data_IF_921334974601
#
_entry.id   IF_921334974601
#
_cell.length_a   1.000
_cell.length_b   1.000
_cell.length_c   1.000
_cell.angle_alpha   90.00
_cell.angle_beta   90.00
_cell.angle_gamma   90.00
#
_symmetry.space_group_name_H-M   'P 1'
#
loop_
_entity.id
_entity.type
_entity.pdbx_description
1 polymer ?
#
# COMPACT_ATOMS: atom_id res chain seq x y z
N UNK A 1 -59.82 0.71 -10.93
CA UNK A 1 -58.92 -0.57 -10.67
C UNK A 1 -58.37 0.01 -8.97
N UNK A 2 -58.97 -0.29 -8.02
CA UNK A 2 -58.49 -0.07 -6.88
C UNK A 2 -58.63 -1.57 -6.32
N UNK A 3 -57.95 -2.22 -6.44
CA UNK A 3 -57.93 -3.65 -5.48
C UNK A 3 -56.69 -4.11 -5.40
N UNK A 4 -55.78 -3.89 -4.52
CA UNK A 4 -54.67 -4.22 -3.38
C UNK A 4 -55.05 -3.40 -2.22
N UNK A 5 -55.60 -3.95 -1.10
CA UNK A 5 -55.43 -2.96 0.35
C UNK A 5 -54.03 -3.06 0.38
N UNK A 6 -53.37 -2.27 0.42
CA UNK A 6 -51.71 -2.41 0.68
C UNK A 6 -51.98 -2.55 2.29
N UNK A 7 -52.16 -3.89 2.88
CA UNK A 7 -52.48 -3.70 4.48
C UNK A 7 -51.26 -3.21 4.98
N UNK A 8 -51.99 -2.62 6.22
CA UNK A 8 -50.81 -2.01 6.93
C UNK A 8 -49.92 -2.87 8.04
N UNK A 9 -49.52 -4.01 7.68
CA UNK A 9 -48.84 -5.52 7.50
C UNK A 9 -47.73 -4.97 7.12
N UNK A 10 -47.87 -4.77 5.46
CA UNK A 10 -47.10 -4.66 4.36
C UNK A 10 -46.08 -3.09 4.84
N UNK A 11 -46.52 -1.85 5.08
CA UNK A 11 -46.22 -1.01 5.49
C UNK A 11 -45.07 -0.81 6.91
N UNK A 12 -45.82 -1.68 7.44
CA UNK A 12 -45.00 -2.02 8.96
C UNK A 12 -43.82 -2.99 8.59
N UNK A 13 -43.76 -3.83 7.61
CA UNK A 13 -42.51 -4.83 7.12
C UNK A 13 -41.58 -3.92 6.29
N UNK A 14 -42.04 -2.96 5.57
CA UNK A 14 -41.19 -2.20 4.97
C UNK A 14 -40.31 -1.31 5.93
N UNK A 15 -41.26 -0.20 6.99
CA UNK A 15 -40.74 0.33 7.99
C UNK A 15 -39.24 -0.29 8.85
N UNK A 16 -40.09 -1.93 9.32
CA UNK A 16 -38.82 -2.68 9.71
C UNK A 16 -37.82 -3.03 9.10
N UNK A 17 -37.78 -2.83 8.01
CA UNK A 17 -36.75 -3.10 7.05
C UNK A 17 -35.27 -2.10 6.75
N UNK A 18 -35.98 -0.80 7.12
CA UNK A 18 -35.17 0.22 7.60
C UNK A 18 -34.55 0.41 9.14
N UNK A 19 -32.96 0.14 8.89
CA UNK A 19 -32.85 0.79 10.54
C UNK A 19 -33.04 1.72 11.24
N UNK A 20 -33.29 3.14 10.02
CA UNK A 20 -32.87 4.11 10.43
C UNK A 20 -34.64 4.86 10.91
N UNK A 21 -35.02 3.91 10.87
CA UNK A 21 -36.53 3.02 11.72
C UNK A 21 -37.07 2.53 12.61
N UNK A 22 -36.04 1.82 13.55
CA UNK A 22 -36.42 0.97 14.39
C UNK A 22 -36.21 1.64 16.00
N UNK A 23 -36.86 2.85 15.92
CA UNK A 23 -37.07 3.43 16.91
C UNK A 23 -38.70 3.07 17.07
N UNK A 24 -39.02 1.95 18.26
CA UNK A 24 -40.68 1.11 18.41
C UNK A 24 -41.56 2.00 18.53
N UNK A 25 -41.41 3.40 19.05
CA UNK A 25 -42.50 4.53 18.92
C UNK A 25 -42.71 4.93 17.52
N UNK A 26 -41.74 4.87 16.62
CA UNK A 26 -42.20 5.39 14.95
C UNK A 26 -42.70 4.22 14.35
N UNK A 27 -42.59 3.01 14.65
CA UNK A 27 -43.27 1.81 13.62
C UNK A 27 -44.67 2.27 14.47
N UNK A 28 -45.39 2.34 15.48
CA UNK A 28 -46.68 2.41 16.18
C UNK A 28 -47.38 3.49 15.19
N UNK A 29 -46.39 5.02 15.41
CA UNK A 29 -46.89 6.16 14.85
C UNK A 29 -47.38 6.12 13.28
N UNK A 30 -46.13 4.82 12.49
CA UNK A 30 -45.98 4.83 10.66
C UNK A 30 -47.53 4.24 10.84
N UNK A 31 -47.80 3.30 11.42
CA UNK A 31 -49.41 2.71 11.55
C UNK A 31 -50.72 3.45 11.10
N UNK A 32 -50.39 4.35 12.60
CA UNK A 32 -51.42 5.39 13.00
C UNK A 32 -51.48 6.63 11.34
N UNK A 33 -50.42 7.07 11.37
CA UNK A 33 -50.18 8.27 10.66
C UNK A 33 -50.61 7.47 8.80
N UNK A 34 -50.02 6.44 8.34
CA UNK A 34 -50.75 5.31 7.15
C UNK A 34 -52.10 5.68 7.05
N UNK A 35 -53.29 5.12 8.02
CA UNK A 35 -54.57 5.34 8.33
C UNK A 35 -55.16 5.98 7.99
N UNK A 36 -54.44 7.44 9.09
CA UNK A 36 -54.97 8.29 8.44
C UNK A 36 -54.97 9.30 7.21
N UNK A 37 -53.50 8.72 6.46
CA UNK A 37 -53.25 9.15 5.27
C UNK A 37 -54.55 8.62 4.20
N UNK A 38 -55.03 7.46 4.14
CA UNK A 38 -55.78 6.72 3.58
C UNK A 38 -57.54 7.24 3.46
N UNK A 39 -57.36 8.13 4.89
CA UNK A 39 -58.93 8.45 4.49
C UNK A 39 -58.69 10.05 4.80
N UNK A 40 -57.53 10.46 4.01
CA UNK A 40 -57.12 11.94 3.87
C UNK A 40 -58.05 11.88 2.26
N UNK A 41 -58.47 13.40 2.34
CA UNK A 41 -58.91 14.06 1.14
C UNK A 41 -57.86 14.44 0.16
N UNK A 42 -57.08 13.87 -0.68
CA UNK A 42 -56.15 14.33 -1.43
C UNK A 42 -56.81 15.10 -2.76
N UNK A 43 -56.33 16.40 -3.16
CA UNK A 43 -56.77 16.99 -4.06
C UNK A 43 -56.71 16.22 -5.30
N UNK A 44 -56.78 16.56 -6.43
CA UNK A 44 -56.64 15.89 -8.05
C UNK A 44 -55.42 16.18 -8.38
N UNK A 45 -55.17 17.76 -8.12
CA UNK A 45 -54.28 18.86 -9.04
C UNK A 45 -53.17 18.31 -7.91
N UNK A 46 -52.89 17.78 -7.50
CA UNK A 46 -51.56 16.98 -6.68
C UNK A 46 -51.17 15.87 -7.25
N UNK A 47 -51.62 15.16 -8.06
CA UNK A 47 -51.21 14.45 -8.86
C UNK A 47 -51.56 14.20 -10.36
N UNK A 48 -52.11 15.16 -11.08
CA UNK A 48 -53.00 15.11 -12.05
C UNK A 48 -52.71 16.36 -13.09
N UNK A 49 -51.51 17.09 -13.70
CA UNK A 49 -51.16 17.78 -14.35
C UNK A 49 -51.60 17.65 -15.87
N UNK A 50 -52.50 18.61 -16.66
CA UNK A 50 -52.37 18.91 -18.04
C UNK A 50 -52.87 17.66 -18.67
N UNK A 51 -53.48 16.52 -18.24
CA UNK A 51 -53.49 15.19 -18.48
C UNK A 51 -52.27 14.17 -18.69
N UNK A 52 -51.59 14.24 -17.68
CA UNK A 52 -50.06 13.76 -16.90
C UNK A 52 -50.24 13.92 -15.59
N UNK A 53 -49.07 12.99 -15.26
CA UNK A 53 -49.22 12.61 -13.51
C UNK A 53 -47.85 13.55 -13.17
N UNK A 54 -47.84 14.29 -12.07
CA UNK A 54 -46.63 14.79 -11.52
C UNK A 54 -45.96 13.81 -10.86
N UNK A 55 -44.73 14.27 -10.90
CA UNK A 55 -43.75 13.18 -10.20
C UNK A 55 -44.17 12.68 -8.78
N UNK A 56 -43.80 11.47 -8.31
CA UNK A 56 -44.14 10.55 -7.15
C UNK A 56 -43.90 11.71 -5.81
N UNK A 57 -42.47 12.45 -6.27
CA UNK A 57 -42.04 13.02 -5.02
C UNK A 57 -42.27 14.57 -4.89
N UNK A 58 -43.12 14.93 -6.23
CA UNK A 58 -43.59 16.37 -6.15
C UNK A 58 -45.18 16.07 -5.31
N UNK A 59 -45.92 14.94 -5.14
CA UNK A 59 -47.30 14.71 -4.50
C UNK A 59 -47.02 14.55 -3.20
N UNK A 60 -46.07 13.58 -2.85
CA UNK A 60 -45.78 13.30 -1.69
C UNK A 60 -44.82 14.55 -0.77
N UNK A 61 -44.21 15.91 -1.32
CA UNK A 61 -43.86 16.76 -0.96
C UNK A 61 -45.09 17.96 -0.96
N UNK A 62 -46.38 17.70 -1.11
CA UNK A 62 -47.65 18.43 -0.68
C UNK A 62 -48.23 17.87 0.48
N UNK A 63 -48.23 16.37 0.28
CA UNK A 63 -48.68 15.12 1.29
C UNK A 63 -48.09 16.31 2.84
N UNK A 64 -47.19 15.51 3.05
CA UNK A 64 -46.30 16.57 3.91
C UNK A 64 -46.22 18.01 4.63
N UNK A 65 -46.84 18.50 3.25
CA UNK A 65 -47.04 20.12 4.15
C UNK A 65 -48.42 19.89 4.47
N UNK A 66 -49.02 18.89 4.98
CA UNK A 66 -50.39 18.98 5.43
C UNK A 66 -50.74 19.04 7.15
N UNK A 67 -51.34 20.02 7.07
CA UNK A 67 -50.92 20.60 8.77
C UNK A 67 -52.57 20.17 9.62
N UNK A 68 -52.43 19.58 11.06
CA UNK A 68 -53.40 19.08 12.08
C UNK A 68 -54.22 20.92 12.02
N UNK A 69 -55.76 20.11 12.33
CA UNK A 69 -56.08 21.98 13.14
C UNK A 69 -55.55 22.59 13.95
N UNK A 70 -54.67 22.12 14.75
CA UNK A 70 -53.72 22.57 15.75
C UNK A 70 -52.26 23.50 15.21
N UNK A 71 -52.47 23.25 13.24
CA UNK A 71 -51.06 23.67 13.20
C UNK A 71 -49.93 22.99 12.85
N UNK A 72 -50.04 21.90 13.91
CA UNK A 72 -48.85 20.64 13.75
C UNK A 72 -48.80 20.30 12.53
N UNK A 73 -47.42 19.70 11.96
CA UNK A 73 -47.57 18.90 10.90
C UNK A 73 -48.35 17.79 11.12
N UNK A 74 -49.15 17.34 10.28
CA UNK A 74 -49.78 15.77 9.86
C UNK A 74 -49.55 14.58 10.35
N UNK A 75 -48.10 14.35 9.87
CA UNK A 75 -47.70 13.27 9.60
C UNK A 75 -46.09 13.40 10.41
N UNK A 76 -45.42 12.48 10.83
CA UNK A 76 -44.07 13.58 11.58
C UNK A 76 -43.03 11.77 11.47
N UNK A 77 -43.50 10.54 11.25
CA UNK A 77 -42.70 9.03 10.75
C UNK A 77 -43.02 9.00 9.38
N UNK A 78 -44.46 9.02 8.88
CA UNK A 78 -44.33 8.25 7.51
C UNK A 78 -43.16 9.18 6.59
N UNK A 79 -43.53 10.36 6.46
CA UNK A 79 -42.63 11.15 5.68
C UNK A 79 -41.10 10.44 5.62
N UNK A 80 -40.29 10.29 7.08
CA UNK A 80 -38.95 9.86 6.59
C UNK A 80 -39.05 8.27 6.36
N UNK A 81 -40.36 7.27 6.33
CA UNK A 81 -40.31 6.15 5.92
C UNK A 81 -40.27 6.35 4.40
N UNK A 82 -41.32 7.15 4.12
CA UNK A 82 -41.17 7.31 2.23
C UNK A 82 -39.92 8.15 1.85
N UNK A 83 -39.23 9.13 2.59
CA UNK A 83 -37.88 9.45 1.93
C UNK A 83 -36.83 8.43 1.98
N UNK A 84 -36.60 7.33 3.15
CA UNK A 84 -36.03 6.21 3.00
C UNK A 84 -36.78 5.44 1.45
N UNK A 85 -37.87 4.90 1.50
CA UNK A 85 -38.01 4.23 0.42
C UNK A 85 -37.55 5.06 -1.10
N UNK A 86 -38.04 5.88 -1.12
CA UNK A 86 -37.77 7.10 -2.29
C UNK A 86 -36.11 7.08 -2.57
N UNK A 87 -35.74 6.91 -1.26
CA UNK A 87 -33.78 7.15 -1.97
C UNK A 87 -32.83 5.66 -2.37
N UNK A 88 -34.16 4.54 -2.40
CA UNK A 88 -33.33 3.40 -2.76
C UNK A 88 -33.73 3.31 -4.52
N UNK A 89 -32.50 2.51 -5.10
CA UNK A 89 -32.36 3.32 -6.66
C UNK A 89 -33.25 1.74 -6.90
N UNK A 90 -33.88 1.84 -8.03
CA UNK A 90 -34.96 1.14 -8.45
C UNK A 90 -34.26 0.11 -9.55
N UNK A 91 -33.20 0.52 -10.05
CA UNK A 91 -32.27 -0.68 -10.78
C UNK A 91 -30.51 0.21 -10.81
N UNK A 92 -30.16 -0.84 -11.83
CA UNK A 92 -28.71 -0.29 -11.79
C UNK A 92 -28.13 0.88 -12.77
N UNK A 93 -29.59 1.57 -13.15
CA UNK A 93 -29.24 2.28 -14.46
C UNK A 93 -28.86 3.26 -13.72
N UNK A 94 -28.29 3.90 -12.99
CA UNK A 94 -27.88 4.77 -12.53
C UNK A 94 -26.36 4.38 -11.86
N UNK A 95 -25.96 3.39 -11.58
CA UNK A 95 -24.68 3.01 -11.00
C UNK A 95 -23.90 2.57 -12.49
N UNK A 96 -24.68 2.27 -13.58
CA UNK A 96 -23.91 1.91 -15.74
C UNK A 96 -23.95 3.11 -15.88
N UNK A 97 -24.88 3.98 -15.74
CA UNK A 97 -24.80 5.42 -16.03
C UNK A 97 -23.53 6.19 -15.46
N UNK A 98 -23.33 5.84 -13.82
CA UNK A 98 -21.86 6.27 -13.45
C UNK A 98 -20.54 5.59 -14.27
N UNK A 99 -20.99 4.36 -14.85
CA UNK A 99 -19.75 3.71 -15.56
C UNK A 99 -19.21 4.25 -16.93
N UNK A 100 -20.22 4.60 -17.03
CA UNK A 100 -20.13 4.91 -18.80
C UNK A 100 -19.61 6.69 -18.77
N UNK A 101 -20.31 7.44 -17.59
CA UNK A 101 -19.35 8.39 -17.58
C UNK A 101 -17.70 8.73 -17.19
N UNK A 102 -17.32 7.50 -16.49
CA UNK A 102 -16.25 6.97 -15.89
C UNK A 102 -15.34 6.20 -16.97
N UNK A 103 -15.54 6.29 -18.54
CA UNK A 103 -15.21 5.43 -19.46
C UNK A 103 -13.86 6.47 -19.81
N UNK A 104 -14.31 7.28 -19.93
CA UNK A 104 -13.30 8.65 -20.38
C UNK A 104 -11.88 8.84 -19.29
N UNK A 105 -12.57 8.35 -18.42
CA UNK A 105 -11.30 8.65 -16.97
C UNK A 105 -10.30 7.06 -17.37
N UNK A 106 -11.14 6.03 -18.28
CA UNK A 106 -10.11 4.72 -18.35
C UNK A 106 -10.22 4.54 -19.62
N UNK A 107 -9.51 4.89 -20.35
CA UNK A 107 -8.52 4.81 -21.63
C UNK A 107 -7.74 3.96 -21.57
N UNK A 108 -7.55 3.51 -22.59
CA UNK A 108 -6.58 2.10 -23.08
C UNK A 108 -5.05 3.13 -22.66
N UNK A 109 -4.77 4.51 -23.15
CA UNK A 109 -3.90 5.55 -22.76
C UNK A 109 -3.42 5.73 -21.34
N UNK A 110 -4.26 5.83 -20.58
CA UNK A 110 -4.62 6.76 -19.10
C UNK A 110 -4.64 5.67 -17.91
N UNK A 111 -4.79 3.97 -18.37
CA UNK A 111 -4.93 3.06 -17.51
C UNK A 111 -4.00 3.12 -16.05
N UNK A 112 -3.79 4.63 -15.84
CA UNK A 112 -2.23 4.19 -14.45
C UNK A 112 -3.04 5.36 -13.18
N UNK A 113 -4.62 5.37 -13.45
CA UNK A 113 -5.20 6.16 -12.19
C UNK A 113 -5.74 4.97 -11.32
N UNK A 114 -5.12 5.11 -10.31
CA UNK A 114 -5.32 4.02 -8.81
C UNK A 114 -7.09 4.11 -8.52
N UNK A 115 -7.65 3.68 -7.96
CA UNK A 115 -8.69 3.70 -7.56
C UNK A 115 -9.36 4.98 -6.49
N UNK A 116 -8.70 5.00 -5.75
CA UNK A 116 -8.52 6.49 -5.14
C UNK A 116 -8.46 7.14 -6.20
N UNK A 117 -7.66 7.37 -6.84
CA UNK A 117 -7.53 8.92 -7.31
C UNK A 117 -8.59 9.11 -8.33
N UNK A 118 -9.42 8.24 -9.02
CA UNK A 118 -10.86 7.69 -9.33
C UNK A 118 -11.80 8.02 -8.80
N UNK A 119 -11.96 8.16 -7.12
CA UNK A 119 -12.74 7.96 -6.45
C UNK A 119 -13.21 9.84 -5.79
N UNK A 120 -11.43 10.35 -6.24
CA UNK A 120 -11.23 11.55 -5.50
C UNK A 120 -11.74 12.40 -7.06
N UNK A 121 -11.63 12.25 -8.21
CA UNK A 121 -11.94 13.17 -9.49
C UNK A 121 -13.40 12.73 -9.45
N UNK A 122 -14.54 11.80 -8.69
CA UNK A 122 -15.51 11.64 -9.11
C UNK A 122 -16.52 12.54 -7.74
N UNK A 123 -15.96 12.18 -6.72
CA UNK A 123 -16.72 12.53 -5.38
C UNK A 123 -16.53 14.06 -5.84
N UNK A 124 -15.37 14.80 -6.35
CA UNK A 124 -14.70 16.04 -6.50
C UNK A 124 -16.00 16.91 -7.58
N UNK A 125 -16.61 15.75 -9.22
CA UNK A 125 -17.13 16.27 -10.15
C UNK A 125 -18.65 16.37 -9.72
N UNK A 126 -19.16 15.33 -8.29
CA UNK A 126 -20.33 15.15 -8.12
C UNK A 126 -20.67 16.30 -6.50
N UNK A 127 -19.40 16.41 -6.07
CA UNK A 127 -19.33 17.71 -5.57
C UNK A 127 -19.89 18.90 -6.37
N UNK A 128 -19.33 18.99 -7.04
CA UNK A 128 -19.15 20.40 -8.32
C UNK A 128 -21.02 20.57 -8.69
N UNK A 129 -21.52 19.54 -9.34
CA UNK A 129 -23.10 19.13 -9.36
C UNK A 129 -23.73 19.62 -8.57
N UNK A 130 -23.66 18.78 -7.74
CA UNK A 130 -24.56 19.32 -6.41
C UNK A 130 -24.77 20.28 -5.82
N UNK A 131 -23.46 21.07 -5.40
CA UNK A 131 -23.02 22.63 -5.13
C UNK A 131 -22.90 23.47 -6.59
N UNK A 132 -22.62 23.21 -7.18
CA UNK A 132 -22.15 25.03 -8.23
C UNK A 132 -23.13 24.21 -9.55
N UNK A 133 -24.19 23.46 -8.91
CA UNK A 133 -25.08 23.29 -10.75
C UNK A 133 -24.03 22.30 -11.68
N UNK A 134 -23.04 22.09 -11.93
CA UNK A 134 -22.11 21.55 -12.75
C UNK A 134 -21.24 22.84 -13.11
N UNK A 135 -21.05 23.94 -12.19
CA UNK A 135 -20.14 25.33 -12.63
C UNK A 135 -19.37 25.32 -11.32
N UNK A 136 -17.95 24.79 -11.61
CA UNK A 136 -16.89 25.33 -10.53
C UNK A 136 -17.17 26.56 -9.66
N UNK A 137 -17.14 27.95 -10.33
CA UNK A 137 -17.26 28.97 -10.01
C UNK A 137 -18.63 29.49 -9.10
N UNK A 138 -19.68 28.34 -9.17
CA UNK A 138 -20.77 28.60 -8.47
C UNK A 138 -20.76 27.86 -6.94
N UNK A 139 -20.06 26.95 -6.73
CA UNK A 139 -19.65 26.47 -5.74
C UNK A 139 -18.90 27.40 -4.51
N UNK A 140 -19.65 27.42 -3.57
CA UNK A 140 -19.27 28.93 -2.25
C UNK A 140 -18.30 27.66 -1.52
N UNK A 141 -17.50 28.88 -1.46
CA UNK A 141 -15.76 27.93 -0.82
C UNK A 141 -16.09 27.70 0.97
N UNK A 142 -16.81 26.88 1.49
CA UNK A 142 -16.60 27.17 3.10
C UNK A 142 -15.62 27.09 3.43
N UNK A 143 -15.58 27.40 5.52
CA UNK A 143 -14.27 27.65 5.96
C UNK A 143 -14.06 26.16 6.23
N UNK A 144 -14.78 25.21 6.54
CA UNK A 144 -14.41 23.58 6.25
C UNK A 144 -13.96 23.25 5.06
N UNK A 145 -14.41 23.66 4.24
CA UNK A 145 -13.39 23.11 3.30
C UNK A 145 -12.14 23.50 3.14
N UNK A 146 -11.83 24.76 3.36
CA UNK A 146 -10.74 25.68 3.60
C UNK A 146 -9.62 24.56 4.32
N UNK A 147 -10.22 23.94 5.53
CA UNK A 147 -9.50 23.43 6.72
C UNK A 147 -9.43 22.06 6.16
N UNK A 148 -10.55 20.92 5.53
CA UNK A 148 -9.93 19.87 4.87
C UNK A 148 -8.70 20.01 3.44
N UNK A 149 -8.78 21.13 2.92
CA UNK A 149 -7.56 21.11 2.09
C UNK A 149 -6.10 21.06 2.60
N UNK A 150 -5.85 22.15 3.51
CA UNK A 150 -5.21 22.46 4.55
C UNK A 150 -4.34 21.27 5.08
N UNK A 151 -5.74 20.14 5.66
CA UNK A 151 -5.34 18.47 6.22
C UNK A 151 -5.13 17.70 4.97
N UNK A 152 -5.64 17.79 4.21
CA UNK A 152 -5.27 16.86 3.05
C UNK A 152 -3.70 16.91 2.34
N UNK A 153 -3.41 18.73 2.22
CA UNK A 153 -1.99 18.90 1.94
C UNK A 153 -1.30 18.43 2.88
N UNK A 154 -1.27 18.52 4.58
CA UNK A 154 -0.53 18.17 5.46
C UNK A 154 -0.45 16.31 5.43
N UNK A 155 -1.28 15.87 4.62
CA UNK A 155 -1.29 14.47 4.72
C UNK A 155 -0.40 13.87 4.12
N UNK A 156 -0.36 14.82 2.75
CA UNK A 156 0.09 14.18 1.67
C UNK A 156 1.37 14.99 1.82
N UNK A 157 2.08 16.03 2.46
CA UNK A 157 3.69 16.09 2.74
C UNK A 157 4.45 14.61 3.55
N UNK A 158 3.56 14.38 4.45
CA UNK A 158 3.42 13.22 5.88
C UNK A 158 3.74 12.20 4.65
N UNK A 159 3.28 12.21 3.98
CA UNK A 159 2.90 10.44 2.87
C UNK A 159 4.30 10.83 2.28
N UNK A 160 4.66 11.84 1.51
CA UNK A 160 6.04 12.13 0.70
C UNK A 160 7.31 11.81 1.48
N UNK A 161 7.24 12.67 2.55
CA UNK A 161 8.49 12.15 3.73
C UNK A 161 8.45 10.65 3.69
N UNK A 162 7.47 10.16 4.13
CA UNK A 162 7.82 8.71 4.44
C UNK A 162 7.95 7.82 3.19
N UNK A 163 7.75 8.05 1.91
CA UNK A 163 8.21 7.76 0.51
C UNK A 163 9.52 7.85 0.19
N UNK A 164 10.38 8.85 0.65
CA UNK A 164 11.46 9.13 0.73
C UNK A 164 12.29 8.31 1.68
N UNK A 165 11.99 8.41 2.75
CA UNK A 165 12.43 7.70 4.07
C UNK A 165 12.76 5.96 3.57
N UNK A 166 11.74 5.52 3.18
CA UNK A 166 11.66 4.14 2.58
C UNK A 166 12.47 4.05 1.47
N UNK A 167 12.57 4.91 0.18
CA UNK A 167 13.67 4.97 -0.57
C UNK A 167 15.09 4.97 -0.13
N UNK A 168 15.56 5.61 1.07
CA UNK A 168 16.83 6.14 1.66
C UNK A 168 17.02 4.60 2.12
N UNK A 169 15.85 3.89 3.30
CA UNK A 169 16.10 2.50 3.66
C UNK A 169 16.38 1.79 2.83
N UNK A 170 15.76 1.33 1.56
CA UNK A 170 16.46 0.57 0.88
C UNK A 170 17.50 0.95 -0.12
N UNK A 171 17.75 2.45 -0.19
CA UNK A 171 19.42 2.45 -0.89
C UNK A 171 20.17 1.86 0.56
N UNK A 172 20.06 2.07 1.59
CA UNK A 172 21.24 1.47 2.94
C UNK A 172 21.39 0.43 2.58
N UNK A 173 20.46 -0.62 3.07
CA UNK A 173 20.67 -2.17 3.06
C UNK A 173 21.16 -2.48 1.67
N UNK A 174 20.84 -2.12 0.41
CA UNK A 174 21.47 -2.24 -0.72
C UNK A 174 23.21 -1.97 -0.98
N UNK A 175 23.14 -0.83 -0.43
CA UNK A 175 24.86 -0.56 0.01
C UNK A 175 25.41 -1.33 0.67
N UNK A 176 25.05 -1.69 1.96
CA UNK A 176 24.96 -2.96 3.18
C UNK A 176 25.48 -4.41 2.83
N UNK A 177 24.68 -4.69 1.88
CA UNK A 177 24.58 -6.05 1.04
C UNK A 177 25.96 -5.56 0.37
N UNK A 178 25.99 -4.80 -0.65
CA UNK A 178 26.99 -4.40 -1.51
C UNK A 178 28.60 -4.78 -0.67
N UNK A 179 28.59 -4.13 0.46
CA UNK A 179 29.77 -4.08 1.69
C UNK A 179 30.29 -5.53 2.04
N UNK A 180 28.64 -6.31 1.76
CA UNK A 180 29.00 -7.86 2.93
C UNK A 180 29.79 -8.29 2.02
N UNK A 181 29.20 -8.07 0.75
CA UNK A 181 29.27 -9.26 -0.75
C UNK A 181 30.89 -8.50 -0.99
N UNK A 182 31.43 -7.68 -1.00
CA UNK A 182 32.90 -7.29 -1.29
C UNK A 182 33.94 -7.15 0.08
N UNK A 183 32.85 -7.86 0.74
CA UNK A 183 33.69 -8.11 2.24
C UNK A 183 34.20 -9.72 2.04
N UNK A 184 33.03 -10.28 1.79
CA UNK A 184 33.20 -11.84 1.33
C UNK A 184 33.80 -12.27 0.42
N UNK A 185 34.13 -11.64 -0.83
CA UNK A 185 34.95 -12.21 -2.11
C UNK A 185 36.49 -11.40 -1.49
N UNK A 186 36.78 -10.53 -0.95
CA UNK A 186 38.07 -10.73 -0.52
C UNK A 186 38.62 -11.16 0.56
N UNK A 187 38.01 -12.01 1.60
CA UNK A 187 37.70 -13.08 2.41
C UNK A 187 38.08 -13.97 1.65
N UNK A 188 37.62 -14.48 0.86
CA UNK A 188 37.72 -15.65 -0.07
C UNK A 188 39.40 -16.22 -0.46
N UNK A 189 39.57 -14.52 -1.12
CA UNK A 189 40.75 -14.13 -1.58
C UNK A 189 41.78 -14.72 -1.18
N UNK A 190 41.48 -13.76 0.52
CA UNK A 190 42.77 -14.03 0.84
C UNK A 190 43.12 -16.01 1.88
N UNK A 191 41.59 -16.92 1.77
CA UNK A 191 41.96 -18.24 2.15
C UNK A 191 42.49 -18.53 1.16
N UNK A 192 42.10 -18.26 -0.45
CA UNK A 192 43.02 -19.09 -1.68
C UNK A 192 44.18 -18.62 -1.77
N UNK A 193 44.57 -17.36 -1.44
CA UNK A 193 45.93 -17.22 -1.08
C UNK A 193 46.99 -17.45 -0.21
N UNK A 194 46.26 -18.21 1.15
CA UNK A 194 46.88 -18.56 2.43
C UNK A 194 46.91 -19.67 2.25
N UNK A 195 46.34 -20.44 1.21
CA UNK A 195 46.24 -21.94 1.07
C UNK A 195 47.92 -22.49 -0.45
N UNK A 196 48.02 -21.16 -1.17
CA UNK A 196 49.05 -21.16 -2.33
C UNK A 196 50.07 -20.90 -1.63
N UNK A 197 50.26 -20.45 -0.53
CA UNK A 197 51.19 -20.00 0.59
C UNK A 197 51.90 -21.34 1.21
N UNK A 198 50.59 -22.00 2.38
CA UNK A 198 50.99 -22.90 2.32
C UNK A 198 51.28 -24.46 2.05
N UNK A 199 50.73 -24.44 0.47
CA UNK A 199 51.41 -25.10 -0.63
C UNK A 199 52.56 -25.56 -0.88
N UNK A 200 52.91 -23.83 -1.21
CA UNK A 200 54.36 -23.36 -1.39
C UNK A 200 55.53 -23.58 0.09
N UNK A 201 55.18 -23.20 1.15
CA UNK A 201 55.85 -23.89 2.10
C UNK A 201 55.98 -25.17 2.36
N UNK A 202 55.27 -26.20 2.03
CA UNK A 202 55.69 -27.37 1.90
C UNK A 202 56.34 -28.07 0.74
N UNK A 203 56.56 -26.87 -0.26
CA UNK A 203 57.37 -27.11 -1.95
C UNK A 203 59.07 -26.90 -1.24
N UNK A 204 59.09 -25.52 -0.43
CA UNK A 204 60.24 -25.41 0.26
C UNK A 204 60.42 -26.42 1.51
N UNK A 205 59.97 -26.50 2.43
CA UNK A 205 60.38 -27.84 2.98
C UNK A 205 60.80 -29.25 2.48
N UNK A 206 60.18 -29.34 1.46
CA UNK A 206 61.01 -30.38 0.32
C UNK A 206 62.22 -30.01 0.24
N UNK A 207 62.58 -28.79 -0.35
CA UNK A 207 63.92 -28.39 -1.32
C UNK A 207 64.80 -28.18 0.13
N UNK A 208 65.03 -27.97 1.06
CA UNK A 208 65.45 -27.91 2.13
C UNK A 208 65.72 -29.05 2.58
N UNK A 209 64.80 -30.39 2.76
CA UNK A 209 64.94 -31.54 3.23
C UNK A 209 65.85 -32.10 2.57
N UNK A 210 65.90 -32.25 0.76
CA UNK A 210 66.60 -32.99 -0.26
C UNK A 210 67.54 -32.22 -0.35
N UNK A 211 68.25 -30.84 -0.09
CA UNK A 211 69.65 -29.75 0.08
C UNK A 211 70.10 -31.10 1.35
N UNK A 212 69.68 -30.78 2.34
CA UNK A 212 70.63 -31.67 3.65
C UNK A 212 70.61 -33.17 3.51
N UNK A 213 69.85 -34.15 2.76
CA UNK A 213 69.91 -35.62 2.76
C UNK A 213 71.45 -35.68 1.49
N UNK A 214 71.43 -34.95 0.13
CA UNK A 214 72.13 -34.63 -0.45
C UNK A 214 73.58 -34.02 0.50
N UNK A 215 73.22 -32.56 1.26
CA UNK A 215 74.65 -32.67 2.08
C UNK A 215 75.20 -33.65 2.61
N UNK A 216 74.57 -34.23 3.19
CA UNK A 216 74.89 -35.51 4.25
C UNK A 216 75.58 -36.85 3.65
N UNK A 217 75.13 -37.08 2.38
CA UNK A 217 75.87 -37.77 1.48
C UNK A 217 76.97 -37.67 0.97
N UNK A 218 76.85 -36.10 0.21
CA UNK A 218 78.27 -35.41 -0.52
C UNK A 218 79.49 -35.47 0.67
N UNK A 219 78.57 -35.09 1.97
CA UNK A 219 80.13 -34.94 3.48
C UNK A 219 81.07 -36.27 3.61
N UNK A 220 79.75 -37.68 3.32
CA UNK A 220 80.41 -38.87 3.78
C UNK A 220 81.09 -39.66 2.88
N UNK A 221 80.95 -38.93 1.27
CA UNK A 221 81.85 -39.15 0.05
C UNK A 221 82.83 -38.33 -0.16
N UNK A 222 82.78 -37.31 0.76
CA UNK A 222 84.41 -36.04 0.48
C UNK A 222 84.16 -35.44 -1.07
N UNK A 223 82.95 -35.64 -1.65
CA UNK A 223 82.71 -34.76 -3.14
C UNK A 223 82.35 -33.22 -2.51
N UNK A 224 83.51 -32.37 -2.74
CA UNK A 224 83.55 -31.08 -2.50
C UNK A 224 81.80 -30.13 -3.41
N UNK A 225 82.48 -30.69 -4.61
CA UNK A 225 81.50 -29.51 -5.28
C UNK A 225 80.07 -30.11 -5.18
N UNK A 226 79.45 -31.33 -4.94
CA UNK A 226 78.63 -31.90 -4.47
C UNK A 226 77.82 -31.19 -3.22
N UNK A 227 79.11 -30.89 -2.34
CA UNK A 227 78.64 -30.33 -0.95
C UNK A 227 78.23 -29.04 -1.34
N UNK A 228 79.05 -28.15 -2.35
CA UNK A 228 78.70 -26.18 -2.53
C UNK A 228 77.32 -26.44 -3.07
N UNK A 229 76.68 -27.30 -4.05
CA UNK A 229 75.34 -27.46 -4.62
C UNK A 229 74.60 -27.64 -3.76
N UNK A 230 74.47 -28.23 -2.82
CA UNK A 230 73.72 -28.56 -1.71
C UNK A 230 73.10 -27.62 -0.79
N UNK A 231 74.54 -26.60 -1.10
CA UNK A 231 74.54 -25.64 0.50
C UNK A 231 73.61 -24.53 -0.29
N UNK A 232 73.95 -24.15 -1.91
CA UNK A 232 73.66 -23.64 -2.40
C UNK A 232 71.62 -23.43 -2.20
N UNK A 233 71.58 -24.79 -2.73
CA UNK A 233 70.28 -25.36 -2.32
C UNK A 233 69.57 -24.59 -0.61
N UNK A 234 70.07 -25.51 -0.13
CA UNK A 234 69.50 -24.87 1.65
C UNK A 234 69.37 -23.27 1.43
N UNK A 235 70.42 -22.45 0.87
CA UNK A 235 70.76 -21.02 1.19
C UNK A 235 69.14 -20.47 0.13
N UNK A 236 69.13 -21.55 -1.06
CA UNK A 236 68.20 -20.46 -2.14
C UNK A 236 66.72 -21.04 -1.09
N UNK A 237 66.54 -22.17 -0.57
CA UNK A 237 65.14 -22.47 0.26
C UNK A 237 64.87 -21.87 1.25
N UNK A 238 66.16 -21.56 2.14
CA UNK A 238 66.18 -20.46 3.30
C UNK A 238 65.53 -19.31 3.32
N UNK A 239 66.12 -18.61 2.72
CA UNK A 239 65.52 -17.31 1.55
C UNK A 239 63.95 -17.02 0.88
N UNK A 240 63.76 -18.33 0.30
CA UNK A 240 62.64 -18.73 -0.13
C UNK A 240 61.08 -18.95 0.82
N UNK A 241 61.47 -19.59 1.72
CA UNK A 241 61.39 -19.49 2.94
C UNK A 241 60.86 -18.36 4.21
N UNK A 242 61.80 -17.20 4.33
CA UNK A 242 61.61 -15.91 4.49
C UNK A 242 60.79 -15.45 4.03
N UNK A 243 60.57 -15.47 3.09
CA UNK A 243 59.75 -14.29 2.11
C UNK A 243 58.41 -14.86 2.49
N UNK A 244 58.21 -16.03 2.29
CA UNK A 244 56.55 -16.80 2.64
C UNK A 244 56.47 -16.93 3.30
N UNK A 245 57.19 -17.05 4.23
CA UNK A 245 56.54 -16.55 5.74
C UNK A 245 56.37 -14.97 6.33
N UNK A 246 57.05 -14.37 5.42
CA UNK A 246 56.57 -12.63 5.72
C UNK A 246 54.55 -12.46 5.24
N UNK A 247 54.82 -13.02 3.71
CA UNK A 247 53.51 -13.24 3.07
C UNK A 247 52.56 -13.81 4.20
N UNK A 248 52.78 -15.42 4.52
CA UNK A 248 51.67 -15.57 6.01
C UNK A 248 51.32 -14.53 6.87
N UNK A 249 52.56 -14.13 7.64
CA UNK A 249 52.15 -13.21 8.57
C UNK A 249 51.18 -12.05 7.98
N UNK A 250 51.27 -11.59 6.82
CA UNK A 250 50.64 -10.33 6.70
C UNK A 250 49.43 -10.92 5.71
N UNK A 251 49.23 -11.64 5.57
CA UNK A 251 47.83 -12.46 4.78
C UNK A 251 47.09 -12.63 6.24
N UNK A 252 47.54 -13.10 7.34
CA UNK A 252 47.28 -13.85 8.93
C UNK A 252 46.84 -12.11 9.14
N UNK A 253 47.12 -11.12 9.49
CA UNK A 253 46.77 -10.09 9.72
C UNK A 253 45.63 -9.45 9.23
N UNK A 254 45.83 -9.65 7.66
CA UNK A 254 44.20 -8.96 6.69
C UNK A 254 43.35 -9.62 7.37
N UNK A 255 43.01 -10.81 7.40
CA UNK A 255 42.27 -11.93 7.91
C UNK A 255 41.56 -11.56 9.50
N UNK A 256 42.77 -11.39 10.23
CA UNK A 256 41.95 -10.97 11.45
C UNK A 256 41.85 -9.51 11.92
N UNK A 257 42.20 -8.75 10.86
CA UNK A 257 41.20 -7.06 10.68
C UNK A 257 40.25 -7.16 10.42
N UNK A 258 39.84 -8.26 9.15
CA UNK A 258 38.26 -8.45 8.61
C UNK A 258 37.35 -9.28 9.52
N UNK A 259 37.64 -9.72 10.50
CA UNK A 259 37.31 -11.18 11.40
C UNK A 259 36.66 -9.87 12.35
N UNK A 260 37.65 -8.90 13.09
CA UNK A 260 37.20 -7.85 14.21
C UNK A 260 36.12 -6.91 13.44
N UNK A 261 36.49 -6.45 12.14
CA UNK A 261 35.47 -5.23 11.51
C UNK A 261 33.96 -6.30 11.58
N UNK A 262 33.83 -7.53 11.44
CA UNK A 262 32.48 -8.14 11.52
C UNK A 262 31.67 -8.36 12.44
N UNK A 263 32.41 -8.27 14.15
CA UNK A 263 32.68 -8.21 15.15
C UNK A 263 31.61 -7.45 15.89
N UNK A 264 31.72 -6.15 15.58
CA UNK A 264 31.36 -4.60 15.52
C UNK A 264 29.92 -4.06 14.77
#
# INVERSE_FOLDING_TARGET
MRHSEASHISIMNIARSFPQMNVPDDIDRITAEWYIYQNEQIPNEWFEKMNKYHAIDYYWKHVFTLKTNTGTDKFIALPKLLKCVFALSHGNADVERGFSENAFLLTDDRSLLSDASINGLRSTRDGVKFFGNGKPHEVQITKALIDSVRDAHSRYCIDLEKRQGEVLAKANLEKEQIEKDIANEKKKDLYDEQNSLHKSLTNIQQMIDEGTERLAKAVSSKHFEEIETALLLIEGGSKKLATTNTHIIYNTNQINQLRKKQKT
#
